data_IF_953623741435
#
_entry.id   IF_953623741435
#
_cell.length_a   1.000
_cell.length_b   1.000
_cell.length_c   1.000
_cell.angle_alpha   90.00
_cell.angle_beta   90.00
_cell.angle_gamma   90.00
#
_symmetry.space_group_name_H-M   'P 1'
#
loop_
_entity.id
_entity.type
_entity.pdbx_description
1 polymer ?
#
# COMPACT_ATOMS: atom_id res chain seq x y z
N UNK A 1 18.99 -39.47 -14.12
CA UNK A 1 18.21 -39.32 -14.43
C UNK A 1 18.52 -37.46 -13.39
N UNK A 2 18.83 -36.77 -14.43
CA UNK A 2 18.94 -35.14 -14.11
C UNK A 2 17.83 -34.48 -14.75
N UNK A 3 17.17 -33.95 -13.96
CA UNK A 3 15.73 -32.85 -14.20
C UNK A 3 16.25 -31.71 -15.05
N UNK A 4 16.04 -31.81 -16.24
CA UNK A 4 15.69 -30.29 -17.21
C UNK A 4 14.99 -29.62 -16.10
N UNK A 5 15.21 -28.38 -15.05
CA UNK A 5 14.40 -27.45 -14.88
C UNK A 5 14.88 -26.35 -16.07
N UNK A 6 14.09 -26.08 -16.58
CA UNK A 6 14.29 -25.57 -18.03
C UNK A 6 13.74 -24.00 -17.38
N UNK A 7 15.07 -23.32 -16.56
CA UNK A 7 15.30 -22.19 -16.44
C UNK A 7 15.37 -21.12 -17.83
N UNK A 8 14.46 -21.06 -18.76
CA UNK A 8 14.56 -20.48 -19.66
C UNK A 8 15.22 -19.15 -20.32
N UNK A 9 16.38 -19.01 -20.72
CA UNK A 9 17.59 -18.28 -20.76
C UNK A 9 17.12 -16.81 -21.25
N UNK A 10 16.94 -15.54 -20.55
CA UNK A 10 16.33 -14.59 -21.45
C UNK A 10 17.21 -14.10 -22.20
N UNK A 11 16.85 -14.39 -23.34
CA UNK A 11 18.03 -14.27 -24.74
C UNK A 11 18.06 -12.60 -24.83
N UNK A 12 19.01 -12.50 -23.88
CA UNK A 12 19.45 -10.54 -24.34
C UNK A 12 19.47 -10.46 -25.81
N UNK A 13 19.94 -11.39 -26.55
CA UNK A 13 20.40 -11.14 -28.03
C UNK A 13 19.26 -11.03 -28.72
N UNK A 14 18.02 -11.28 -28.72
CA UNK A 14 16.69 -10.88 -28.91
C UNK A 14 16.24 -9.30 -28.57
N UNK A 15 16.43 -8.98 -27.62
CA UNK A 15 16.32 -7.26 -27.54
C UNK A 15 16.52 -6.61 -28.47
N UNK A 16 17.94 -6.57 -29.13
CA UNK A 16 18.77 -6.21 -30.23
C UNK A 16 18.28 -5.70 -31.20
N UNK A 17 17.08 -6.60 -31.64
CA UNK A 17 16.53 -6.58 -33.15
C UNK A 17 15.27 -6.33 -33.04
N UNK A 18 14.84 -5.90 -31.59
CA UNK A 18 13.36 -5.40 -31.79
C UNK A 18 12.95 -4.14 -32.31
N UNK A 19 11.81 -3.98 -32.82
CA UNK A 19 11.75 -2.48 -34.17
C UNK A 19 11.17 -1.82 -32.49
N UNK A 20 10.94 -0.32 -33.44
CA UNK A 20 11.05 0.85 -32.35
C UNK A 20 9.99 0.57 -31.55
N UNK A 21 8.49 -0.05 -31.88
CA UNK A 21 7.64 -0.39 -31.76
C UNK A 21 7.42 -1.19 -30.63
N UNK A 22 8.22 -2.80 -30.60
CA UNK A 22 7.92 -3.64 -29.77
C UNK A 22 8.83 -3.28 -28.58
N UNK A 23 9.88 -2.43 -28.58
CA UNK A 23 11.08 -1.55 -27.56
C UNK A 23 9.57 -0.89 -26.24
N UNK A 24 8.34 0.28 -27.62
CA UNK A 24 7.69 0.89 -26.74
C UNK A 24 7.11 0.20 -25.96
N UNK A 25 6.20 -0.99 -26.59
CA UNK A 25 5.46 -2.10 -25.96
C UNK A 25 6.21 -2.27 -24.54
N UNK A 26 7.43 -2.89 -24.61
CA UNK A 26 8.13 -3.78 -23.44
C UNK A 26 8.57 -2.45 -22.36
N UNK A 27 8.84 -1.63 -22.81
CA UNK A 27 8.70 -0.51 -21.83
C UNK A 27 7.65 -0.08 -21.58
N UNK A 28 6.05 0.18 -21.84
CA UNK A 28 4.84 0.14 -21.07
C UNK A 28 4.60 -0.46 -20.00
N UNK A 29 4.80 -2.10 -20.71
CA UNK A 29 4.75 -3.56 -19.55
C UNK A 29 5.45 -2.91 -18.72
N UNK A 30 7.12 -3.00 -18.65
CA UNK A 30 7.63 -2.45 -17.34
C UNK A 30 7.22 -1.57 -16.52
N UNK A 31 7.08 -0.41 -16.79
CA UNK A 31 6.25 0.44 -16.33
C UNK A 31 4.89 0.07 -15.71
N UNK A 32 4.14 -0.29 -16.15
CA UNK A 32 2.95 -0.74 -15.26
C UNK A 32 3.60 -1.81 -14.16
N UNK A 33 4.60 -2.88 -14.49
CA UNK A 33 4.93 -3.50 -12.88
C UNK A 33 5.53 -2.84 -12.07
N UNK A 34 6.70 -1.90 -12.60
CA UNK A 34 6.93 -0.75 -11.58
C UNK A 34 6.19 -0.34 -10.66
N UNK A 35 5.07 0.70 -11.70
CA UNK A 35 4.12 1.09 -10.76
C UNK A 35 3.61 0.19 -9.82
N UNK A 36 3.46 -0.97 -10.03
CA UNK A 36 2.77 -1.57 -8.87
C UNK A 36 3.42 -2.24 -7.84
N UNK A 37 4.71 -2.57 -8.00
CA UNK A 37 5.85 -2.95 -6.89
C UNK A 37 6.07 -1.70 -6.52
N UNK A 38 6.31 -0.67 -6.76
CA UNK A 38 6.21 0.70 -5.97
C UNK A 38 5.41 0.64 -5.10
N UNK A 39 3.61 0.75 -5.53
CA UNK A 39 2.67 1.06 -4.98
C UNK A 39 2.50 -0.09 -3.67
N UNK A 40 3.39 -1.17 -3.90
CA UNK A 40 2.90 -2.70 -2.76
C UNK A 40 4.31 -2.18 -1.61
N UNK A 41 5.69 -1.62 -2.18
CA UNK A 41 6.31 -1.18 -1.13
C UNK A 41 5.96 -0.24 -0.76
N UNK A 42 5.29 0.81 -1.04
CA UNK A 42 4.90 2.08 -0.44
C UNK A 42 4.05 1.86 0.95
N UNK A 43 2.56 0.85 0.20
CA UNK A 43 1.70 0.16 1.14
C UNK A 43 2.49 -0.20 2.57
N UNK A 44 2.96 -1.30 2.10
CA UNK A 44 3.75 -1.91 3.13
C UNK A 44 4.98 -1.27 3.87
N UNK A 45 5.60 -0.11 3.72
CA UNK A 45 6.00 1.31 4.52
C UNK A 45 5.34 1.85 5.12
N UNK A 46 3.98 2.54 4.76
CA UNK A 46 3.10 3.22 5.61
C UNK A 46 1.85 2.65 5.87
N UNK A 47 1.56 1.47 6.18
CA UNK A 47 0.45 0.81 6.65
C UNK A 47 1.70 0.51 8.32
N UNK A 48 2.30 0.91 8.46
CA UNK A 48 3.06 0.67 9.81
C UNK A 48 3.01 2.07 10.59
N UNK A 49 2.57 2.88 10.08
CA UNK A 49 1.99 4.03 10.60
C UNK A 49 0.86 3.82 11.28
N UNK A 50 -0.29 3.28 10.45
CA UNK A 50 -1.53 3.08 11.21
C UNK A 50 -1.46 2.06 12.26
N UNK A 51 -0.76 0.88 12.32
CA UNK A 51 -0.45 0.35 13.14
C UNK A 51 0.10 0.82 14.73
N UNK A 52 1.40 1.68 14.34
CA UNK A 52 1.90 2.28 15.10
C UNK A 52 0.85 3.59 15.93
N UNK A 53 0.03 4.34 15.06
CA UNK A 53 -0.81 4.99 15.85
C UNK A 53 -1.99 4.04 16.69
N UNK A 54 -2.52 2.89 16.21
CA UNK A 54 -3.26 2.01 17.10
C UNK A 54 -2.42 0.99 18.10
N UNK A 55 -1.33 0.65 18.34
CA UNK A 55 -0.72 0.24 19.47
C UNK A 55 -0.05 1.46 20.22
N UNK A 56 -0.06 2.95 20.20
CA UNK A 56 0.34 3.72 20.73
C UNK A 56 -1.14 4.02 21.84
N UNK A 57 -1.95 4.55 20.90
CA UNK A 57 -3.57 4.69 21.08
C UNK A 57 -3.78 4.15 22.70
N UNK A 58 -3.77 2.66 22.05
CA UNK A 58 -3.68 1.48 23.14
C UNK A 58 -2.74 1.67 24.46
N UNK A 59 -1.84 1.81 24.63
CA UNK A 59 -0.88 2.17 25.67
C UNK A 59 -1.17 3.53 26.36
N UNK A 60 -1.70 4.90 25.42
CA UNK A 60 -2.03 5.39 26.02
C UNK A 60 -3.70 5.90 27.03
N UNK A 61 -4.37 4.77 26.20
CA UNK A 61 -5.53 4.60 26.89
C UNK A 61 -5.21 3.63 28.49
N UNK A 62 -4.25 2.78 28.71
CA UNK A 62 -3.77 2.23 29.59
C UNK A 62 -3.24 3.27 30.48
N UNK A 63 -2.80 4.51 30.53
CA UNK A 63 -2.48 5.08 31.27
C UNK A 63 -3.41 6.15 31.91
N UNK A 64 -4.63 5.56 31.41
CA UNK A 64 -6.10 6.92 31.14
C UNK A 64 -5.95 7.97 31.07
N UNK A 65 -5.26 8.23 29.78
CA UNK A 65 -5.21 9.70 28.99
C UNK A 65 -6.05 9.34 27.67
N UNK A 66 -7.65 9.06 28.29
CA UNK A 66 -8.58 8.33 27.23
C UNK A 66 -8.32 9.88 25.77
N UNK A 67 -8.74 10.91 26.20
CA UNK A 67 -8.80 12.15 25.07
C UNK A 67 -7.84 12.07 24.33
N UNK A 68 -5.81 12.12 25.05
CA UNK A 68 -5.03 11.77 23.60
C UNK A 68 -5.01 10.36 23.31
N UNK A 69 -5.79 9.09 23.51
CA UNK A 69 -5.78 7.66 22.77
C UNK A 69 -6.79 7.83 21.46
N UNK A 70 -7.89 9.12 22.06
CA UNK A 70 -8.88 9.13 20.65
C UNK A 70 -7.96 9.98 19.69
N UNK A 71 -7.49 10.99 20.15
CA UNK A 71 -6.37 12.19 19.35
C UNK A 71 -5.49 11.20 18.66
N UNK A 72 -4.89 10.47 19.09
CA UNK A 72 -4.31 9.11 18.19
C UNK A 72 -4.70 8.40 17.36
N UNK A 73 -6.04 7.54 17.79
CA UNK A 73 -6.51 7.16 16.68
C UNK A 73 -7.27 7.86 15.56
N UNK A 74 -7.61 9.19 15.69
CA UNK A 74 -7.57 10.13 14.71
C UNK A 74 -6.73 9.82 13.69
N UNK A 75 -5.55 10.48 13.80
CA UNK A 75 -4.42 10.19 13.54
C UNK A 75 -3.83 8.90 12.34
N UNK A 76 -4.22 8.13 13.15
CA UNK A 76 -3.90 6.54 12.51
C UNK A 76 -5.13 7.15 10.98
N UNK A 77 -6.05 7.73 11.11
CA UNK A 77 -7.23 7.34 10.02
C UNK A 77 -6.94 8.78 9.00
N UNK A 78 -5.79 9.67 9.41
CA UNK A 78 -5.50 10.33 8.48
C UNK A 78 -4.17 9.74 7.76
N UNK A 79 -3.29 9.18 8.96
CA UNK A 79 -1.96 7.99 7.61
C UNK A 79 -2.75 6.88 7.27
N UNK A 80 -3.89 6.52 7.37
CA UNK A 80 -4.70 5.61 6.31
C UNK A 80 -5.01 6.61 4.91
N UNK A 81 -5.31 7.96 5.26
CA UNK A 81 -6.06 8.19 4.27
C UNK A 81 -4.74 9.16 3.05
N UNK A 82 -3.97 8.85 3.52
CA UNK A 82 -2.38 9.39 3.03
C UNK A 82 -2.00 8.49 2.40
N UNK A 83 -1.97 7.34 2.90
CA UNK A 83 -1.68 5.66 2.40
C UNK A 83 -2.06 5.30 0.98
N UNK A 84 -3.61 5.44 1.54
CA UNK A 84 -4.83 5.29 0.39
C UNK A 84 -4.22 6.56 -0.86
N UNK A 85 -4.32 7.36 -0.45
CA UNK A 85 -3.70 8.57 -1.78
C UNK A 85 -2.71 8.04 -2.47
N UNK A 86 -2.03 7.87 -1.82
CA UNK A 86 0.11 7.62 -2.19
C UNK A 86 -0.19 6.55 -2.95
N UNK A 87 -0.80 5.51 -2.71
CA UNK A 87 -0.92 3.96 -3.34
C UNK A 87 -1.59 4.10 -5.00
N UNK A 88 -2.99 5.14 -5.10
CA UNK A 88 -3.56 5.26 -6.05
C UNK A 88 -2.62 6.20 -7.36
N UNK A 89 -2.07 7.19 -6.67
CA UNK A 89 -1.13 8.23 -7.30
C UNK A 89 -0.29 7.09 -7.76
N UNK A 90 0.76 6.67 -6.96
CA UNK A 90 1.91 5.61 -8.21
C UNK A 90 0.97 4.64 -8.38
N UNK A 91 -0.33 4.36 -8.91
CA UNK A 91 -0.99 3.39 -9.76
C UNK A 91 -1.38 4.25 -10.69
N UNK A 92 -1.32 4.82 -10.98
CA UNK A 92 -2.33 6.00 -11.91
C UNK A 92 -3.84 5.72 -12.40
N UNK A 93 -4.23 5.37 -11.33
CA UNK A 93 -5.41 5.13 -11.00
C UNK A 93 -6.45 5.93 -10.70
N UNK A 94 -7.27 6.47 -11.26
CA UNK A 94 -8.78 7.31 -10.97
C UNK A 94 -9.20 7.09 -9.01
N UNK A 95 -8.63 8.05 -8.12
CA UNK A 95 -9.29 8.06 -7.22
C UNK A 95 -10.48 8.26 -6.83
N UNK A 96 -11.76 8.14 -7.86
CA UNK A 96 -12.76 8.42 -7.47
C UNK A 96 -13.18 6.56 -7.46
N UNK A 97 -12.79 5.70 -7.17
CA UNK A 97 -13.19 4.80 -6.50
C UNK A 97 -13.34 4.74 -5.06
N UNK A 98 -13.99 5.67 -4.42
CA UNK A 98 -13.89 6.19 -2.91
C UNK A 98 -14.72 5.04 -2.36
N UNK A 99 -15.30 3.88 -2.43
CA UNK A 99 -15.28 2.82 -2.56
C UNK A 99 -14.35 2.24 -1.41
N UNK A 100 -13.03 2.29 -1.46
CA UNK A 100 -12.19 1.63 -1.12
C UNK A 100 -11.56 2.51 -0.14
N UNK A 101 -11.80 3.77 0.10
CA UNK A 101 -11.71 4.48 1.69
C UNK A 101 -12.46 3.92 2.96
N UNK A 102 -14.04 3.22 2.72
CA UNK A 102 -14.39 3.31 4.25
C UNK A 102 -13.28 1.94 4.41
N UNK A 103 -13.23 0.27 3.32
CA UNK A 103 -12.63 -0.56 3.57
C UNK A 103 -11.07 -0.07 3.88
N UNK A 104 -10.15 1.21 3.87
CA UNK A 104 -8.99 1.66 4.23
C UNK A 104 -9.03 2.00 5.62
N UNK A 105 -10.42 2.56 5.82
CA UNK A 105 -10.54 3.36 7.50
C UNK A 105 -11.21 2.18 8.18
N UNK A 106 -11.22 0.94 7.75
CA UNK A 106 -12.48 -0.26 8.98
C UNK A 106 -11.12 -0.37 10.10
N UNK A 107 -9.94 -0.21 10.00
CA UNK A 107 -8.81 -0.76 11.42
C UNK A 107 -9.58 0.58 12.31
N UNK A 108 -9.10 2.22 12.02
CA UNK A 108 -9.38 2.66 12.56
C UNK A 108 -10.75 3.07 13.25
N UNK A 109 -11.93 3.10 12.09
CA UNK A 109 -13.41 3.18 12.77
C UNK A 109 -13.46 1.63 13.86
N UNK A 110 -13.24 0.31 14.11
CA UNK A 110 -13.39 -0.22 14.78
C UNK A 110 -12.16 0.22 16.18
N UNK A 111 -11.01 0.85 16.16
CA UNK A 111 -10.54 1.28 17.05
C UNK A 111 -10.79 2.15 18.27
N UNK A 112 -11.73 3.14 16.68
CA UNK A 112 -12.23 4.73 17.68
C UNK A 112 -14.19 3.75 18.07
N UNK A 113 -14.66 2.84 17.56
CA UNK A 113 -15.83 2.28 17.92
C UNK A 113 -15.81 2.07 19.24
N UNK A 114 -14.45 0.88 19.53
CA UNK A 114 -14.16 0.69 20.98
C UNK A 114 -13.79 1.36 22.19
N UNK A 115 -13.01 2.39 21.52
CA UNK A 115 -12.64 3.22 22.43
C UNK A 115 -14.34 4.09 23.02
N UNK A 116 -15.18 4.46 21.99
CA UNK A 116 -16.34 5.47 22.28
C UNK A 116 -16.91 4.33 23.35
N UNK A 117 -17.22 3.05 23.25
CA UNK A 117 -17.82 2.10 23.87
C UNK A 117 -17.19 1.81 25.10
N UNK A 118 -16.00 2.16 25.78
CA UNK A 118 -15.49 1.97 27.26
C UNK A 118 -15.81 3.03 28.14
#
# INVERSE_FOLDING_TARGET
MASETGVRRIDVAGSATLTSEERAIQMAALRKVQRRVAAIIFFGITIHGVAGCLGAAYVIEGQGRHGDAIAMTLMSGVVAALTYTGVRLILGRPLLSALWIPIALTPTAIGLAWLLTR
#
